data_IF_447080180860
#
_entry.id   IF_447080180860
#
_cell.length_a   1.000
_cell.length_b   1.000
_cell.length_c   1.000
_cell.angle_alpha   90.00
_cell.angle_beta   90.00
_cell.angle_gamma   90.00
#
_symmetry.space_group_name_H-M   'P 1'
#
loop_
_entity.id
_entity.type
_entity.pdbx_description
1 polymer ?
#
# COMPACT_ATOMS: atom_id res chain seq x y z
N UNK A 1 45.53 -8.14 17.44
CA UNK A 1 44.23 -7.64 17.55
C UNK A 1 43.83 -6.75 16.06
N UNK A 2 44.92 -5.79 15.76
CA UNK A 2 44.38 -4.47 14.91
C UNK A 2 44.62 -5.17 13.33
N UNK A 3 45.37 -6.05 13.31
CA UNK A 3 45.94 -7.18 11.85
C UNK A 3 44.96 -8.00 11.87
N UNK A 4 44.15 -8.74 12.60
CA UNK A 4 43.13 -9.70 12.46
C UNK A 4 41.79 -8.93 12.38
N UNK A 5 41.61 -7.80 12.67
CA UNK A 5 40.50 -6.73 12.16
C UNK A 5 41.17 -6.56 10.49
N UNK A 6 42.15 -5.87 9.89
CA UNK A 6 42.46 -5.79 8.61
C UNK A 6 41.86 -6.91 8.48
N UNK A 7 42.29 -8.09 8.43
CA UNK A 7 42.35 -9.32 7.75
C UNK A 7 40.90 -10.00 7.38
N UNK A 8 40.21 -9.14 8.95
CA UNK A 8 38.63 -9.92 8.30
C UNK A 8 37.83 -8.90 7.31
N UNK A 9 38.66 -7.52 7.56
CA UNK A 9 38.02 -6.86 6.37
C UNK A 9 38.46 -6.76 4.77
N UNK A 10 39.67 -7.54 4.53
CA UNK A 10 40.11 -7.67 3.25
C UNK A 10 39.89 -9.04 2.66
N UNK A 11 39.90 -10.34 3.83
CA UNK A 11 39.62 -11.57 3.50
C UNK A 11 38.67 -12.53 2.48
N UNK A 12 37.47 -11.29 2.61
CA UNK A 12 36.40 -11.71 2.34
C UNK A 12 35.96 -11.09 0.84
N UNK A 13 36.79 -10.92 0.42
CA UNK A 13 36.33 -10.70 -1.21
C UNK A 13 36.18 -12.08 -2.15
N UNK A 14 35.48 -12.76 -1.79
CA UNK A 14 34.57 -14.06 -2.41
C UNK A 14 34.36 -13.40 -3.80
N UNK A 15 35.28 -13.48 -5.33
CA UNK A 15 34.79 -13.21 -6.34
C UNK A 15 33.41 -13.70 -6.39
N UNK A 16 32.23 -13.38 -6.65
CA UNK A 16 31.04 -13.82 -7.01
C UNK A 16 31.45 -13.54 -8.32
N UNK A 17 31.40 -15.13 -8.81
CA UNK A 17 31.06 -15.74 -10.52
C UNK A 17 29.96 -15.34 -10.84
N UNK A 18 30.11 -14.74 -12.35
CA UNK A 18 28.68 -14.31 -13.09
C UNK A 18 27.60 -15.15 -12.97
N UNK A 19 28.18 -16.48 -13.08
CA UNK A 19 26.75 -17.39 -13.20
C UNK A 19 26.35 -17.33 -11.76
N UNK A 20 26.98 -17.27 -10.35
CA UNK A 20 26.10 -17.28 -9.23
C UNK A 20 25.37 -15.72 -9.28
N UNK A 21 25.92 -15.09 -9.28
CA UNK A 21 25.02 -13.42 -9.91
C UNK A 21 23.75 -13.72 -10.17
N UNK A 22 23.49 -14.34 -11.28
CA UNK A 22 22.21 -14.66 -12.46
C UNK A 22 21.37 -15.74 -11.04
N UNK A 23 21.86 -16.71 -10.48
CA UNK A 23 21.92 -17.34 -9.28
C UNK A 23 20.96 -16.45 -8.75
N UNK A 24 21.36 -15.63 -7.53
CA UNK A 24 20.93 -15.02 -6.65
C UNK A 24 19.76 -14.11 -7.39
N UNK A 25 19.81 -13.43 -8.61
CA UNK A 25 18.88 -12.83 -9.11
C UNK A 25 17.70 -13.35 -9.39
N UNK A 26 17.57 -14.20 -9.52
CA UNK A 26 16.46 -15.32 -10.30
C UNK A 26 15.67 -15.55 -8.80
N UNK A 27 16.65 -16.21 -7.81
CA UNK A 27 16.11 -16.28 -6.39
C UNK A 27 15.31 -15.00 -5.99
N UNK A 28 16.02 -13.75 -5.77
CA UNK A 28 15.54 -12.82 -5.38
C UNK A 28 14.10 -12.31 -6.52
N UNK A 29 13.92 -12.85 -7.59
CA UNK A 29 12.86 -12.15 -8.61
C UNK A 29 11.78 -13.32 -7.83
N UNK A 30 12.25 -14.43 -7.40
CA UNK A 30 10.87 -15.50 -6.92
C UNK A 30 10.32 -14.77 -5.61
N UNK A 31 11.25 -14.37 -4.73
CA UNK A 31 11.04 -14.31 -3.19
C UNK A 31 10.32 -12.79 -3.41
N UNK A 32 10.59 -11.73 -4.23
CA UNK A 32 9.33 -10.57 -4.93
C UNK A 32 8.44 -10.97 -5.32
N UNK A 33 8.07 -11.82 -6.22
CA UNK A 33 6.94 -12.22 -6.64
C UNK A 33 6.28 -12.85 -5.41
N UNK A 34 6.46 -13.18 -4.19
CA UNK A 34 5.84 -13.18 -2.86
C UNK A 34 5.14 -12.41 -2.56
N UNK A 35 6.21 -11.40 -2.31
CA UNK A 35 5.69 -9.91 -1.54
C UNK A 35 4.59 -9.38 -2.52
N UNK A 36 4.27 -9.27 -3.95
CA UNK A 36 3.59 -9.19 -5.23
C UNK A 36 2.81 -9.55 -4.68
N UNK A 37 2.69 -11.18 -4.81
CA UNK A 37 1.07 -11.82 -4.40
C UNK A 37 0.51 -11.44 -2.90
N UNK A 38 1.08 -11.05 -2.22
CA UNK A 38 0.68 -11.09 -0.59
C UNK A 38 0.31 -9.76 -0.74
N UNK A 39 0.46 -9.13 -1.41
CA UNK A 39 0.21 -7.30 -1.66
C UNK A 39 -1.06 -7.42 -2.57
N UNK A 40 -0.92 -8.20 -3.62
CA UNK A 40 -2.40 -8.40 -4.30
C UNK A 40 -3.60 -9.05 -3.53
N UNK A 41 -2.98 -9.55 -2.62
CA UNK A 41 -4.39 -10.57 -1.78
C UNK A 41 -4.89 -9.69 -0.55
N UNK A 42 -3.56 -9.21 0.29
CA UNK A 42 -4.17 -8.32 1.42
C UNK A 42 -4.43 -6.67 0.71
N UNK A 43 -4.16 -6.40 -0.31
CA UNK A 43 -4.91 -5.19 -1.01
C UNK A 43 -6.49 -4.71 -0.80
N UNK A 44 -6.59 -3.90 0.76
CA UNK A 44 -7.70 -3.49 1.23
C UNK A 44 -8.61 -2.19 0.78
N UNK A 45 -7.85 -1.47 -0.32
CA UNK A 45 -7.85 -0.28 -0.46
C UNK A 45 -9.12 0.39 -2.21
N UNK A 46 -9.83 1.46 -1.98
CA UNK A 46 -10.52 1.10 -3.24
C UNK A 46 -9.51 1.35 -4.30
N UNK A 47 -8.54 1.57 -4.25
CA UNK A 47 -8.03 1.89 -5.97
C UNK A 47 -6.38 0.73 -5.70
N UNK A 48 -6.60 -0.33 -6.30
CA UNK A 48 -5.36 -1.01 -6.39
C UNK A 48 -3.90 -0.37 -7.40
N UNK A 49 -2.77 -0.04 -6.80
CA UNK A 49 -1.65 0.94 -7.60
C UNK A 49 -1.11 -0.41 -8.24
N UNK A 50 -1.14 -0.57 -9.32
CA UNK A 50 -0.74 -1.95 -10.23
C UNK A 50 0.82 -1.13 -10.27
N UNK A 51 1.44 -0.16 -10.62
CA UNK A 51 2.85 0.83 -10.68
C UNK A 51 3.16 0.48 -9.17
N UNK A 52 2.60 0.48 -8.54
CA UNK A 52 3.36 0.68 -6.65
C UNK A 52 3.96 -0.83 -6.63
N UNK A 53 2.69 -1.85 -6.89
CA UNK A 53 3.29 -3.52 -6.57
C UNK A 53 4.37 -3.78 -7.71
N UNK A 54 4.92 -3.21 -9.16
CA UNK A 54 5.97 -3.47 -9.48
C UNK A 54 6.77 -2.56 -9.08
N UNK A 55 6.53 -1.52 -8.63
CA UNK A 55 7.78 -1.12 -7.86
C UNK A 55 8.91 -1.40 -6.81
N UNK A 56 8.09 -2.33 -6.08
CA UNK A 56 8.31 -3.51 -5.26
C UNK A 56 9.30 -4.69 -5.84
N UNK A 57 9.02 -5.05 -6.62
CA UNK A 57 9.57 -5.97 -7.50
C UNK A 57 11.30 -4.99 -7.89
N UNK A 58 10.94 -4.24 -8.70
CA UNK A 58 12.30 -3.63 -8.88
C UNK A 58 12.99 -3.28 -7.71
N UNK A 59 12.42 -2.62 -7.01
CA UNK A 59 13.17 -1.74 -5.67
C UNK A 59 13.76 -4.06 -4.68
N UNK A 60 13.19 -4.55 -4.96
CA UNK A 60 14.07 -6.03 -4.59
C UNK A 60 15.54 -6.16 -5.32
N UNK A 61 15.17 -6.35 -6.86
CA UNK A 61 16.32 -6.21 -7.55
C UNK A 61 17.25 -5.13 -7.11
N UNK A 62 17.28 -3.94 -7.52
CA UNK A 62 17.82 -2.94 -7.55
C UNK A 62 18.56 -3.29 -5.85
N UNK A 63 18.27 -3.78 -4.87
CA UNK A 63 18.68 -3.53 -3.59
C UNK A 63 19.57 -5.02 -3.80
N UNK A 64 19.07 -6.33 -4.23
CA UNK A 64 19.83 -7.32 -4.45
C UNK A 64 21.17 -6.88 -5.01
N UNK A 65 21.01 -6.46 -6.66
CA UNK A 65 22.10 -5.83 -7.13
C UNK A 65 23.33 -5.01 -7.02
N UNK A 66 22.70 -3.87 -5.84
CA UNK A 66 23.85 -3.37 -4.66
C UNK A 66 24.69 -4.29 -3.94
N UNK A 67 23.79 -5.02 -2.93
CA UNK A 67 24.76 -6.00 -2.67
C UNK A 67 25.12 -6.66 -2.75
N UNK A 68 24.86 -7.29 -3.98
CA UNK A 68 25.80 -8.14 -4.59
C UNK A 68 26.93 -7.41 -5.01
N UNK A 69 27.02 -6.58 -5.07
CA UNK A 69 28.49 -4.97 -5.73
C UNK A 69 29.17 -4.65 -4.34
N UNK A 70 28.64 -4.51 -3.44
CA UNK A 70 29.04 -4.46 -2.13
C UNK A 70 29.99 -5.72 -1.73
N UNK A 71 29.26 -6.31 -1.94
CA UNK A 71 29.86 -8.33 -1.00
C UNK A 71 29.99 -7.82 0.15
N UNK A 72 30.85 -8.95 0.99
CA UNK A 72 30.52 -9.35 2.34
C UNK A 72 31.79 -8.21 2.95
N UNK A 73 31.65 -7.16 2.93
CA UNK A 73 32.35 -5.75 3.09
C UNK A 73 31.08 -5.42 4.53
N UNK A 74 31.51 -5.58 5.34
CA UNK A 74 30.64 -5.23 6.70
C UNK A 74 30.74 -3.45 6.88
N UNK A 75 31.79 -3.16 6.55
CA UNK A 75 32.49 -1.71 6.70
C UNK A 75 31.13 -0.97 5.39
N UNK A 76 31.15 -1.43 4.45
CA UNK A 76 30.40 -0.63 3.35
C UNK A 76 28.75 -0.92 3.23
N UNK A 77 28.29 -2.01 3.39
CA UNK A 77 27.36 -2.33 4.16
C UNK A 77 26.90 -1.78 5.36
N UNK A 78 27.29 -1.37 6.20
CA UNK A 78 26.94 -0.58 8.05
C UNK A 78 26.79 0.79 6.91
N UNK A 79 27.28 1.16 6.27
CA UNK A 79 27.48 2.80 5.42
C UNK A 79 26.62 2.69 5.12
N UNK A 80 25.58 1.93 4.07
CA UNK A 80 24.56 1.93 3.10
C UNK A 80 23.45 2.03 4.39
N UNK A 81 23.13 1.26 5.38
CA UNK A 81 21.62 1.15 6.29
C UNK A 81 22.14 3.05 7.30
N UNK A 82 23.37 3.56 7.54
CA UNK A 82 23.80 4.68 7.42
C UNK A 82 22.68 5.65 6.14
N UNK A 83 23.05 5.72 5.06
CA UNK A 83 23.04 6.16 4.07
C UNK A 83 20.76 6.33 3.85
N UNK A 84 20.54 5.03 3.90
CA UNK A 84 19.09 4.71 3.70
C UNK A 84 18.44 5.62 4.89
N UNK A 85 19.10 5.79 6.00
CA UNK A 85 18.30 6.57 7.29
C UNK A 85 18.08 7.75 6.38
N UNK A 86 18.96 8.41 5.60
CA UNK A 86 18.84 9.77 5.13
C UNK A 86 18.10 9.95 3.75
N UNK A 87 17.34 8.94 3.25
CA UNK A 87 16.43 8.66 2.26
C UNK A 87 14.94 9.12 3.32
N UNK A 88 14.74 10.56 3.05
CA UNK A 88 14.01 10.64 3.36
C UNK A 88 12.84 10.94 2.38
N UNK A 89 11.50 9.86 3.03
CA UNK A 89 10.72 10.07 1.96
C UNK A 89 9.91 11.46 1.47
N UNK A 90 10.25 12.08 0.47
CA UNK A 90 9.42 13.41 0.52
C UNK A 90 8.19 13.40 -0.04
N UNK A 91 7.52 12.77 0.09
CA UNK A 91 6.40 11.97 -0.66
C UNK A 91 5.21 11.51 0.69
N UNK A 92 4.58 12.10 1.02
CA UNK A 92 3.25 10.76 1.61
C UNK A 92 3.00 9.54 0.97
N UNK A 93 3.62 8.71 1.52
CA UNK A 93 3.45 7.72 1.76
C UNK A 93 1.54 7.25 2.07
N UNK A 94 0.70 6.92 1.10
CA UNK A 94 -0.49 7.15 1.63
C UNK A 94 -1.16 5.91 2.39
N UNK A 95 -0.64 5.40 2.85
CA UNK A 95 -0.74 3.96 3.67
C UNK A 95 0.21 3.42 4.14
N UNK A 96 0.35 3.39 5.91
CA UNK A 96 1.36 2.81 6.70
C UNK A 96 1.85 1.61 6.19
N UNK A 97 0.61 0.32 5.89
CA UNK A 97 0.99 -1.05 5.16
C UNK A 97 2.20 -0.41 4.04
N UNK A 98 1.98 0.41 2.80
CA UNK A 98 2.54 0.06 1.75
C UNK A 98 4.29 0.58 2.05
N UNK A 99 4.79 1.09 3.09
CA UNK A 99 5.74 1.29 3.83
C UNK A 99 6.27 -0.11 4.56
N UNK A 100 5.66 -0.62 4.93
CA UNK A 100 6.11 -1.81 5.49
C UNK A 100 6.73 -3.02 4.39
N UNK A 101 5.48 -3.20 3.80
CA UNK A 101 5.89 -4.06 1.93
C UNK A 101 7.38 -3.31 2.07
N UNK A 102 7.82 -1.89 1.19
CA UNK A 102 9.19 -1.44 0.91
C UNK A 102 10.06 -1.80 1.69
N UNK A 103 9.97 -2.03 2.88
CA UNK A 103 11.14 -2.12 3.81
C UNK A 103 11.35 -3.57 3.62
N UNK A 104 10.06 -4.56 3.68
CA UNK A 104 9.94 -5.67 3.64
C UNK A 104 10.79 -6.49 1.40
N UNK A 105 10.81 -5.41 1.01
CA UNK A 105 11.30 -5.48 -0.38
C UNK A 105 12.68 -5.42 0.01
N UNK A 106 13.66 -4.46 0.75
CA UNK A 106 14.51 -3.67 1.01
C UNK A 106 15.52 -5.02 1.52
N UNK A 107 15.16 -5.41 2.77
CA UNK A 107 15.28 -6.47 3.43
C UNK A 107 15.32 -8.38 2.97
N UNK A 108 15.00 -8.14 2.28
CA UNK A 108 14.71 -9.28 1.45
C UNK A 108 15.85 -9.25 0.36
N UNK A 109 16.22 -8.40 -0.31
CA UNK A 109 17.31 -8.09 -1.32
C UNK A 109 18.31 -7.94 -0.75
N UNK A 110 18.63 -7.63 0.21
CA UNK A 110 19.76 -7.62 1.63
C UNK A 110 20.23 -9.00 1.77
N UNK A 111 19.37 -9.59 2.25
CA UNK A 111 19.61 -11.12 2.34
C UNK A 111 19.84 -12.01 1.02
N UNK A 112 19.68 -11.69 0.20
CA UNK A 112 19.58 -12.70 -1.06
C UNK A 112 20.92 -12.19 -1.71
N UNK A 113 21.54 -11.18 -1.75
CA UNK A 113 22.49 -10.48 -2.38
C UNK A 113 23.85 -10.69 -1.22
N UNK A 114 23.39 -11.28 -0.08
CA UNK A 114 24.21 -11.55 0.71
C UNK A 114 24.45 -13.28 0.91
N UNK A 115 23.90 -13.99 -0.35
CA UNK A 115 23.58 -15.05 0.00
C UNK A 115 23.35 -15.68 0.90
N UNK A 116 22.51 -15.34 2.13
CA UNK A 116 21.73 -15.88 3.03
C UNK A 116 20.57 -16.32 2.64
N UNK A 117 20.21 -17.23 2.16
CA UNK A 117 19.00 -17.36 1.22
C UNK A 117 18.45 -18.13 2.22
N UNK A 118 18.44 -19.07 3.23
CA UNK A 118 17.57 -19.79 4.52
C UNK A 118 16.86 -18.12 5.21
N UNK A 119 17.29 -17.06 5.33
CA UNK A 119 17.11 -15.98 6.36
C UNK A 119 15.92 -15.14 5.33
N UNK A 120 16.76 -15.01 4.25
CA UNK A 120 15.37 -14.72 3.35
C UNK A 120 13.82 -15.12 2.94
N UNK A 121 13.82 -16.94 3.22
CA UNK A 121 12.70 -17.62 3.10
C UNK A 121 11.81 -17.59 3.88
N UNK A 122 12.73 -17.67 5.43
CA UNK A 122 12.23 -17.74 6.56
C UNK A 122 11.18 -16.49 7.10
N UNK A 123 12.05 -15.51 6.75
CA UNK A 123 11.78 -14.14 7.19
C UNK A 123 10.60 -13.73 5.94
N UNK A 124 10.28 -13.86 4.83
CA UNK A 124 9.71 -14.08 3.51
C UNK A 124 8.34 -14.73 4.37
N UNK A 125 8.08 -15.80 4.46
CA UNK A 125 7.16 -16.66 5.04
C UNK A 125 6.60 -16.09 6.16
N UNK A 126 7.21 -15.46 7.55
CA UNK A 126 6.83 -15.11 8.66
C UNK A 126 5.91 -13.44 8.58
N UNK A 127 6.71 -13.18 7.49
CA UNK A 127 5.86 -11.66 7.01
C UNK A 127 4.43 -11.32 6.41
N UNK A 128 4.73 -12.89 5.52
CA UNK A 128 3.88 -12.82 4.46
C UNK A 128 2.59 -13.31 5.56
N UNK A 129 2.29 -14.63 6.45
CA UNK A 129 1.42 -15.22 7.55
C UNK A 129 0.75 -13.56 8.01
N UNK A 130 2.26 -12.84 8.58
CA UNK A 130 1.52 -12.41 9.54
C UNK A 130 0.88 -10.80 9.19
N UNK A 131 0.97 -10.61 7.76
CA UNK A 131 0.47 -9.35 7.06
C UNK A 131 -1.04 -10.67 6.40
N UNK A 132 -1.01 -11.44 6.12
CA UNK A 132 -2.30 -11.93 5.73
C UNK A 132 -3.61 -12.04 7.05
N UNK A 133 -2.66 -12.83 7.87
CA UNK A 133 -3.83 -12.58 9.48
C UNK A 133 -3.86 -11.49 9.67
N UNK A 134 -3.39 -10.23 9.88
CA UNK A 134 -3.66 -8.82 9.59
C UNK A 134 -4.89 -8.37 9.10
N UNK A 135 -5.01 -8.59 7.49
CA UNK A 135 -5.74 -8.53 6.71
C UNK A 135 -7.23 -8.70 6.89
N UNK A 136 -6.96 -10.55 7.32
CA UNK A 136 -8.12 -11.16 7.67
C UNK A 136 -8.83 -10.41 8.86
N UNK A 137 -8.08 -9.88 9.83
CA UNK A 137 -8.67 -9.47 10.93
C UNK A 137 -9.38 -8.08 11.10
N UNK A 138 -9.61 -7.64 9.57
CA UNK A 138 -10.17 -6.60 9.27
C UNK A 138 -9.89 -4.76 9.69
N UNK A 139 -8.30 -5.09 10.24
CA UNK A 139 -8.22 -3.51 11.33
C UNK A 139 -7.85 -2.74 9.92
N UNK A 140 -8.54 -2.27 8.86
CA UNK A 140 -8.72 -1.21 8.22
C UNK A 140 -9.93 -1.24 7.15
N UNK A 141 -10.84 -2.44 6.75
CA UNK A 141 -11.69 -2.60 5.99
C UNK A 141 -12.97 -1.49 6.09
N UNK A 142 -12.12 -0.02 5.51
CA UNK A 142 -13.08 1.52 5.43
C UNK A 142 -12.81 1.88 4.07
N UNK A 143 -13.49 1.08 3.20
CA UNK A 143 -13.26 1.80 1.56
C UNK A 143 -14.25 3.06 2.13
N UNK A 144 -14.06 4.24 2.12
CA UNK A 144 -14.83 5.45 2.25
C UNK A 144 -14.77 5.74 0.81
N UNK A 145 -16.51 5.99 0.67
CA UNK A 145 -16.84 6.66 -0.30
C UNK A 145 -17.23 8.37 0.01
N UNK A 146 -17.23 9.41 -1.28
CA UNK A 146 -18.31 10.74 -1.06
C UNK A 146 -19.50 10.10 -1.99
N UNK A 147 -20.25 10.74 -1.35
CA UNK A 147 -21.53 10.29 -1.85
C UNK A 147 -22.39 12.19 -1.81
N UNK A 148 -22.23 12.36 -3.17
CA UNK A 148 -22.47 13.99 -3.45
C UNK A 148 -24.10 13.67 -3.78
N UNK A 149 -25.40 14.43 -3.31
CA UNK A 149 -26.87 14.03 -3.58
C UNK A 149 -27.42 15.50 -3.62
N UNK A 150 -27.38 15.85 -4.70
CA UNK A 150 -28.20 17.00 -5.40
C UNK A 150 -30.02 17.43 -5.55
N UNK A 151 -30.77 17.90 -4.95
CA UNK A 151 -32.20 17.93 -5.30
C UNK A 151 -32.22 19.20 -4.78
N UNK A 152 -33.63 19.27 -4.52
CA UNK A 152 -34.89 20.62 -4.18
C UNK A 152 -34.48 20.16 -2.46
N UNK A 153 -34.33 22.12 -2.07
CA UNK A 153 -34.67 22.05 -0.62
C UNK A 153 -35.86 21.63 0.04
N UNK A 154 -37.06 21.59 -0.27
CA UNK A 154 -38.31 21.08 0.35
C UNK A 154 -38.25 19.29 0.82
N UNK A 155 -36.92 18.95 -0.21
CA UNK A 155 -36.90 17.21 0.35
C UNK A 155 -35.96 17.16 0.73
N UNK A 156 -35.14 17.99 1.57
CA UNK A 156 -34.11 18.03 2.82
C UNK A 156 -34.13 16.74 3.43
N UNK A 157 -35.62 16.64 4.58
CA UNK A 157 -35.42 15.52 5.44
C UNK A 157 -36.03 14.53 4.70
N UNK A 158 -36.15 14.08 3.91
CA UNK A 158 -36.45 13.01 2.74
C UNK A 158 -35.39 12.25 2.47
N UNK A 159 -34.52 13.24 2.21
CA UNK A 159 -33.10 12.51 1.50
C UNK A 159 -31.98 12.12 2.50
N UNK A 160 -31.55 13.00 3.74
CA UNK A 160 -31.43 12.67 4.93
C UNK A 160 -31.79 11.47 5.64
N UNK A 161 -32.72 11.25 5.75
CA UNK A 161 -33.88 10.33 6.16
C UNK A 161 -33.22 8.36 5.16
N UNK A 162 -33.39 8.97 3.86
CA UNK A 162 -33.23 7.73 3.12
C UNK A 162 -31.63 7.54 3.31
N UNK A 163 -30.46 8.68 3.49
CA UNK A 163 -29.33 8.51 3.20
C UNK A 163 -28.73 7.81 5.25
N UNK A 164 -29.42 8.28 5.63
CA UNK A 164 -29.11 7.65 7.16
C UNK A 164 -29.47 6.02 7.12
N UNK A 165 -30.63 5.99 6.34
CA UNK A 165 -31.43 4.55 6.74
C UNK A 165 -30.62 3.21 5.43
N UNK A 166 -30.30 3.64 5.03
CA UNK A 166 -28.87 3.36 3.65
C UNK A 166 -27.76 2.75 4.39
N UNK A 167 -27.23 4.11 4.73
CA UNK A 167 -25.76 3.50 5.31
C UNK A 167 -25.61 3.89 7.08
N UNK A 168 -25.77 2.93 7.70
CA UNK A 168 -25.51 2.75 8.99
C UNK A 168 -23.94 3.59 9.56
N UNK A 169 -23.98 4.86 9.78
CA UNK A 169 -22.14 5.11 10.21
C UNK A 169 -21.89 6.33 9.13
N UNK A 170 -23.02 6.70 8.47
CA UNK A 170 -22.74 7.77 7.01
C UNK A 170 -22.66 9.51 8.33
N UNK A 171 -21.15 10.06 7.90
CA UNK A 171 -20.85 11.13 8.53
C UNK A 171 -21.38 12.48 7.25
N UNK A 172 -22.05 13.42 7.51
CA UNK A 172 -22.52 14.37 6.71
C UNK A 172 -21.25 15.43 6.81
N UNK A 173 -20.20 15.84 5.57
CA UNK A 173 -19.19 16.36 5.48
C UNK A 173 -19.55 17.83 5.17
N UNK A 174 -20.54 18.10 4.35
CA UNK A 174 -20.94 19.55 3.97
C UNK A 174 -22.44 19.27 3.47
N UNK A 175 -23.36 20.42 3.54
CA UNK A 175 -24.29 21.04 3.41
C UNK A 175 -24.42 22.63 2.53
N UNK A 176 -24.78 22.23 1.57
CA UNK A 176 -25.01 23.54 0.74
C UNK A 176 -26.23 23.83 -0.06
N UNK A 177 -26.66 24.63 0.68
CA UNK A 177 -28.23 25.55 0.25
C UNK A 177 -28.21 26.69 -0.32
N UNK A 178 -28.85 26.29 -1.89
CA UNK A 178 -29.26 27.72 -3.02
C UNK A 178 -30.94 28.10 -2.35
N UNK A 179 -31.11 29.30 -3.02
CA UNK A 179 -32.38 29.77 -2.78
C UNK A 179 -33.63 28.29 -3.76
N UNK A 180 -33.11 27.73 -4.13
CA UNK A 180 -33.84 26.69 -4.88
C UNK A 180 -33.35 25.03 -4.63
N UNK A 181 -31.76 25.26 -4.41
CA UNK A 181 -31.47 23.82 -4.69
C UNK A 181 -30.22 23.61 -3.38
N UNK A 182 -30.41 22.31 -3.47
CA UNK A 182 -29.69 21.98 -2.21
C UNK A 182 -28.67 20.76 -2.55
N UNK A 183 -26.97 20.43 -1.80
CA UNK A 183 -26.44 19.82 -2.33
C UNK A 183 -25.95 19.45 -0.92
N UNK A 184 -26.17 17.87 -0.60
CA UNK A 184 -25.63 17.11 0.51
C UNK A 184 -24.38 16.64 0.10
N UNK A 185 -23.64 16.30 1.13
CA UNK A 185 -22.05 15.66 0.62
C UNK A 185 -21.96 14.66 2.11
N UNK A 186 -22.23 13.73 2.13
CA UNK A 186 -21.59 12.15 3.26
C UNK A 186 -20.85 11.60 2.80
N UNK A 187 -20.12 11.29 3.64
CA UNK A 187 -18.95 10.58 3.60
C UNK A 187 -19.51 8.95 4.05
N UNK A 188 -19.65 7.65 3.16
CA UNK A 188 -20.47 6.92 3.42
C UNK A 188 -19.66 5.45 3.33
N UNK A 189 -19.61 4.72 3.86
CA UNK A 189 -18.55 3.21 4.08
C UNK A 189 -19.59 1.93 2.85
N UNK A 190 -19.00 1.94 1.65
CA UNK A 190 -19.88 1.32 0.91
C UNK A 190 -19.80 -0.48 1.01
N UNK A 191 -20.28 -1.36 0.98
CA UNK A 191 -20.36 -2.58 0.88
C UNK A 191 -20.72 -3.16 -0.11
N UNK A 192 -19.39 -3.95 -0.42
CA UNK A 192 -19.27 -4.14 -2.39
C UNK A 192 -20.87 -5.06 -2.78
N UNK A 193 -22.04 -5.06 -1.69
CA UNK A 193 -23.08 -6.33 -2.25
C UNK A 193 -24.19 -5.14 -2.51
N UNK A 194 -24.36 -3.37 -2.17
CA UNK A 194 -25.15 -3.14 -1.46
C UNK A 194 -25.78 -1.31 -3.07
N UNK A 195 -24.48 -1.39 -3.94
CA UNK A 195 -24.08 -0.61 -4.79
C UNK A 195 -25.95 -0.41 -5.67
N UNK A 196 -26.16 -0.99 -6.19
CA UNK A 196 -26.91 -1.00 -7.63
C UNK A 196 -28.71 -0.72 -6.46
N UNK A 197 -28.98 -1.10 -5.80
CA UNK A 197 -30.38 -0.59 -5.17
C UNK A 197 -30.54 0.34 -4.43
N UNK A 198 -29.30 1.37 -4.02
CA UNK A 198 -29.48 2.45 -3.20
C UNK A 198 -29.68 3.50 -4.42
N UNK A 199 -28.68 3.27 -5.26
CA UNK A 199 -28.81 4.53 -6.53
C UNK A 199 -30.55 5.04 -7.06
N UNK A 200 -31.30 3.60 -7.37
CA UNK A 200 -32.36 3.31 -7.70
C UNK A 200 -33.19 3.98 -6.43
N UNK A 201 -33.10 4.12 -5.38
CA UNK A 201 -34.12 4.44 -3.85
C UNK A 201 -33.80 5.93 -3.82
N UNK A 202 -32.36 6.82 -4.14
CA UNK A 202 -32.17 7.76 -3.82
C UNK A 202 -33.11 9.06 -5.46
N UNK A 203 -32.76 8.12 -6.31
CA UNK A 203 -33.45 8.94 -7.69
C UNK A 203 -34.82 8.85 -7.97
N UNK A 204 -35.86 7.95 -6.88
CA UNK A 204 -37.24 7.49 -6.75
C UNK A 204 -37.75 9.07 -5.31
N UNK A 205 -36.93 9.76 -5.03
CA UNK A 205 -37.45 10.63 -4.56
C UNK A 205 -37.68 12.21 -5.70
N UNK A 206 -38.45 12.20 -5.52
CA UNK A 206 -39.25 13.25 -6.38
C UNK A 206 -37.88 14.90 -6.01
N UNK A 207 -37.82 15.33 -6.83
CA UNK A 207 -37.04 16.45 -6.77
C UNK A 207 -35.33 16.58 -6.34
N UNK A 208 -34.74 15.07 -6.59
CA UNK A 208 -33.64 14.81 -6.69
C UNK A 208 -32.71 14.86 -8.10
N UNK A 209 -32.09 15.47 -8.60
CA UNK A 209 -31.33 16.10 -9.41
C UNK A 209 -30.60 15.60 -9.82
N UNK A 210 -29.44 14.87 -9.12
CA UNK A 210 -28.15 14.14 -9.52
C UNK A 210 -27.53 13.32 -8.18
N UNK A 211 -27.34 12.08 -8.23
CA UNK A 211 -26.54 11.30 -7.20
C UNK A 211 -25.00 11.04 -7.71
N UNK A 212 -24.12 11.52 -6.79
CA UNK A 212 -22.72 10.90 -7.40
C UNK A 212 -22.25 10.13 -6.33
N UNK A 213 -21.59 9.38 -6.85
CA UNK A 213 -20.57 8.54 -6.06
C UNK A 213 -18.90 8.79 -6.04
N UNK A 214 -18.19 9.31 -5.70
CA UNK A 214 -16.83 9.86 -5.64
C UNK A 214 -16.18 9.01 -4.88
N UNK A 215 -15.37 7.83 -5.49
CA UNK A 215 -14.29 7.12 -4.91
C UNK A 215 -13.33 8.15 -3.86
N UNK A 216 -13.04 8.28 -2.57
CA UNK A 216 -12.23 9.05 -2.01
C UNK A 216 -11.20 9.11 -2.60
N UNK A 217 -10.60 9.52 -3.26
CA UNK A 217 -8.89 9.82 -3.63
C UNK A 217 -8.47 10.79 -3.03
N UNK A 218 -7.84 10.07 -2.08
CA UNK A 218 -6.50 10.86 -1.56
C UNK A 218 -5.55 11.46 -2.36
N UNK A 219 -6.01 12.28 -3.13
CA UNK A 219 -5.69 13.11 -3.85
C UNK A 219 -6.26 14.66 -3.52
N UNK A 220 -5.47 15.36 -2.53
CA UNK A 220 -5.06 16.85 -2.79
C UNK A 220 -5.11 17.45 -4.19
N UNK A 221 -6.47 17.97 -4.39
CA UNK A 221 -5.89 19.14 -5.78
C UNK A 221 -4.99 20.03 -4.92
N UNK A 222 -3.68 19.84 -5.94
CA UNK A 222 -3.04 21.28 -5.98
C UNK A 222 -3.60 22.11 -7.01
#
# INVERSE_FOLDING_TARGET
MKETLYDYLISNNSSISIFKSIEILVIALFLSLIIFSTYKITFSGVMYNRKFNISLIMLTLVTTIVMIVIGSSIALSLGMVGALSIVRFRTAIKDPRDTAYIFWAIAIGLCVGTTNYMIAIIGSGFLCVTLILLSIGGFGREDRYILIIRGMRVKEEEMMRCVFKAFKGSQLRAKNSSNDSLELIYQIKIKKDKDKNILKKLYRIEGVTAVNIVAQNGETIG
#
